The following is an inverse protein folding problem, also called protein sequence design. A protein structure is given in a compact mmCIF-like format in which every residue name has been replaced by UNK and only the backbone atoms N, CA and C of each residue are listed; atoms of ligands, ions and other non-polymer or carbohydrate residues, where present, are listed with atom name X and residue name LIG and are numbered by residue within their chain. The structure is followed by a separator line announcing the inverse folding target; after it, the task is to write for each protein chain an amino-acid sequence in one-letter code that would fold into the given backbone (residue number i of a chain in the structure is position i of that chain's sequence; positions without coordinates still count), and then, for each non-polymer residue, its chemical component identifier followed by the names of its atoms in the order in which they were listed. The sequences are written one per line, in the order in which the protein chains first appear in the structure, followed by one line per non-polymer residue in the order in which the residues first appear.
data_IF_249308938299
#
_entry.id   IF_249308938299
#
_cell.length_a   1.000
_cell.length_b   1.000
_cell.length_c   1.000
_cell.angle_alpha   90.00
_cell.angle_beta   90.00
_cell.angle_gamma   90.00
#
_symmetry.space_group_name_H-M   'P 1'
#
loop_
_entity.id
_entity.type
_entity.pdbx_description
1 polymer ?
#
# COMPACT_ATOMS: atom_id res chain seq x y z
N UNK A 1 -14.93 43.28 -61.86
CA UNK A 1 -15.10 42.12 -60.90
C UNK A 1 -13.96 40.80 -61.63
N UNK A 2 -13.61 40.33 -60.21
CA UNK A 2 -12.40 39.43 -60.18
C UNK A 2 -10.90 39.79 -60.42
N UNK A 3 -10.43 40.75 -59.32
CA UNK A 3 -8.57 40.29 -59.21
C UNK A 3 -7.87 39.12 -58.77
N UNK A 4 -6.98 38.72 -59.62
CA UNK A 4 -6.42 37.06 -59.11
C UNK A 4 -5.50 37.68 -57.75
N UNK A 5 -5.65 37.47 -56.62
CA UNK A 5 -4.68 37.64 -55.81
C UNK A 5 -3.64 36.38 -56.00
N UNK A 6 -2.49 36.90 -56.67
CA UNK A 6 -1.16 35.96 -56.21
C UNK A 6 -0.47 35.44 -54.71
N UNK A 7 -0.46 34.46 -54.36
CA UNK A 7 0.53 33.94 -53.42
C UNK A 7 1.42 34.45 -52.89
N UNK A 8 2.02 35.16 -51.69
CA UNK A 8 3.34 35.55 -51.37
C UNK A 8 3.21 34.37 -50.29
N UNK A 9 4.39 33.58 -50.93
CA UNK A 9 5.06 32.59 -49.65
C UNK A 9 6.22 33.52 -48.67
N UNK A 10 5.23 33.75 -47.73
CA UNK A 10 6.32 33.91 -46.14
C UNK A 10 7.09 33.05 -45.77
N UNK A 11 7.74 33.06 -46.32
CA UNK A 11 9.36 32.14 -45.84
C UNK A 11 9.39 32.22 -44.50
N UNK A 12 8.47 31.74 -43.67
CA UNK A 12 8.93 31.62 -41.97
C UNK A 12 10.20 31.44 -41.57
N UNK A 13 11.20 32.29 -41.35
CA UNK A 13 12.62 31.99 -40.84
C UNK A 13 12.44 31.33 -38.80
N UNK A 14 12.03 30.04 -39.42
CA UNK A 14 12.76 29.00 -38.45
C UNK A 14 13.31 29.29 -37.37
N UNK A 15 13.35 29.89 -36.33
CA UNK A 15 14.52 30.02 -35.35
C UNK A 15 15.05 28.75 -35.04
N UNK A 16 16.17 28.39 -35.21
CA UNK A 16 16.83 26.87 -34.95
C UNK A 16 16.61 26.42 -33.26
N UNK A 17 15.61 25.64 -33.23
CA UNK A 17 15.62 25.26 -31.59
C UNK A 17 17.10 25.08 -31.17
N UNK A 18 17.80 25.73 -30.13
CA UNK A 18 19.14 25.10 -29.53
C UNK A 18 19.25 23.56 -29.21
N UNK A 19 19.79 23.13 -29.75
CA UNK A 19 20.25 21.68 -29.62
C UNK A 19 20.30 21.26 -28.30
N UNK A 20 20.04 20.15 -27.40
CA UNK A 20 19.54 19.47 -25.95
C UNK A 20 21.06 19.32 -25.78
N UNK A 21 21.35 19.83 -24.34
CA UNK A 21 22.83 19.83 -23.88
C UNK A 21 22.79 18.70 -23.97
N UNK A 22 23.71 18.81 -24.16
CA UNK A 22 25.16 17.12 -23.90
C UNK A 22 24.55 16.79 -22.47
N UNK A 23 24.64 17.21 -21.24
CA UNK A 23 24.18 16.97 -19.86
C UNK A 23 22.66 16.24 -19.77
N UNK A 24 22.12 16.93 -20.68
CA UNK A 24 20.89 16.16 -21.04
C UNK A 24 20.88 15.23 -21.32
N UNK A 25 21.41 14.92 -22.52
CA UNK A 25 21.63 13.44 -23.47
C UNK A 25 22.11 12.60 -22.19
N UNK A 26 22.99 12.51 -21.46
CA UNK A 26 24.09 12.01 -20.50
C UNK A 26 22.98 11.47 -20.14
N UNK A 27 22.31 12.26 -19.51
CA UNK A 27 20.70 11.97 -18.25
C UNK A 27 19.89 11.25 -18.64
N UNK A 28 19.31 11.34 -20.13
CA UNK A 28 18.44 10.26 -20.64
C UNK A 28 18.76 9.21 -20.94
N UNK A 29 19.92 8.80 -21.39
CA UNK A 29 20.58 7.70 -21.97
C UNK A 29 21.11 7.06 -20.17
N UNK A 30 20.93 7.25 -19.42
CA UNK A 30 20.50 6.53 -17.87
C UNK A 30 19.24 6.33 -17.62
N UNK A 31 17.82 6.53 -18.36
CA UNK A 31 16.90 5.84 -18.19
C UNK A 31 16.18 4.81 -18.28
N UNK A 32 15.57 3.81 -17.76
CA UNK A 32 15.55 2.42 -17.52
C UNK A 32 16.99 1.79 -17.21
N UNK A 33 17.84 2.55 -17.01
CA UNK A 33 18.96 1.49 -16.36
C UNK A 33 19.20 1.90 -14.33
N UNK A 34 19.82 0.86 -14.15
CA UNK A 34 19.84 0.48 -12.38
C UNK A 34 21.01 1.17 -11.93
N UNK A 35 20.55 2.70 -11.12
CA UNK A 35 21.51 3.10 -10.37
C UNK A 35 21.49 2.50 -8.95
N UNK A 36 22.76 2.82 -8.47
CA UNK A 36 23.16 2.53 -7.24
C UNK A 36 23.17 4.09 -6.78
N UNK A 37 22.23 4.30 -5.65
CA UNK A 37 22.43 5.34 -4.82
C UNK A 37 23.04 5.84 -3.57
N UNK A 38 23.81 6.01 -3.47
CA UNK A 38 24.22 6.11 -1.88
C UNK A 38 23.68 7.65 -1.60
N UNK A 39 23.12 7.58 0.12
CA UNK A 39 23.01 8.74 1.18
C UNK A 39 23.98 9.25 1.91
N UNK A 40 23.75 10.27 2.27
CA UNK A 40 24.72 11.38 3.60
C UNK A 40 24.71 9.91 4.61
N UNK A 41 23.65 9.24 5.33
CA UNK A 41 23.04 8.66 6.35
C UNK A 41 23.82 7.07 6.01
N UNK A 42 24.52 6.51 4.90
CA UNK A 42 24.71 5.58 4.76
C UNK A 42 23.69 4.45 4.41
N UNK A 43 22.74 4.93 3.61
CA UNK A 43 21.77 4.36 2.68
C UNK A 43 22.38 4.21 1.43
N UNK A 44 22.15 2.89 0.74
CA UNK A 44 22.16 2.26 -0.39
C UNK A 44 20.74 2.15 -1.11
N UNK A 45 20.13 2.61 -2.50
CA UNK A 45 19.38 2.27 -3.07
C UNK A 45 19.40 1.51 -4.18
N UNK A 46 19.43 0.87 -5.05
CA UNK A 46 19.15 0.19 -5.93
C UNK A 46 18.26 -0.05 -6.71
N UNK A 47 18.08 0.77 -7.62
CA UNK A 47 16.56 0.79 -8.30
C UNK A 47 16.66 1.40 -9.66
N UNK A 48 15.77 1.33 -10.13
CA UNK A 48 15.11 1.80 -12.21
C UNK A 48 15.18 3.18 -12.00
N UNK A 49 16.28 3.98 -12.77
CA UNK A 49 15.81 5.30 -12.61
C UNK A 49 14.76 5.34 -13.87
N UNK A 50 14.28 6.30 -13.63
CA UNK A 50 12.83 6.72 -14.43
C UNK A 50 12.37 8.29 -14.66
N UNK A 51 13.52 9.05 -13.98
CA UNK A 51 13.82 10.45 -14.27
C UNK A 51 14.18 11.07 -13.17
N UNK A 52 13.98 12.54 -13.12
CA UNK A 52 14.71 13.43 -12.31
C UNK A 52 13.32 14.89 -12.38
N UNK A 53 13.53 15.05 -11.12
CA UNK A 53 12.39 16.37 -11.18
C UNK A 53 13.55 17.74 -11.42
N UNK A 54 12.36 18.77 -11.50
CA UNK A 54 12.87 20.93 -11.24
C UNK A 54 14.09 20.80 -10.51
N UNK A 55 14.12 20.28 -9.54
CA UNK A 55 15.26 20.07 -8.23
C UNK A 55 16.77 18.83 -8.10
N UNK A 56 16.56 18.58 -9.28
CA UNK A 56 17.49 17.50 -9.45
C UNK A 56 17.33 16.13 -8.43
N UNK A 57 16.28 16.00 -8.11
CA UNK A 57 15.98 14.42 -7.44
C UNK A 57 15.75 13.61 -8.28
N UNK A 58 16.07 12.16 -7.59
CA UNK A 58 16.37 11.22 -8.57
C UNK A 58 15.35 10.69 -7.83
N UNK A 59 14.30 9.68 -9.22
CA UNK A 59 13.13 9.08 -8.89
C UNK A 59 13.37 7.80 -9.77
N UNK A 60 13.58 6.26 -8.61
CA UNK A 60 13.94 5.55 -8.98
C UNK A 60 12.48 4.33 -8.72
N UNK A 61 12.24 3.41 -9.67
CA UNK A 61 11.35 2.32 -9.29
C UNK A 61 11.12 0.82 -9.23
N UNK A 62 10.87 -0.18 -8.87
CA UNK A 62 11.41 -1.47 -8.42
C UNK A 62 12.67 -1.22 -7.52
N UNK A 63 12.80 -0.33 -6.54
CA UNK A 63 14.30 -0.47 -6.03
C UNK A 63 14.03 -0.60 -4.21
N UNK A 64 15.68 -1.21 -3.94
CA UNK A 64 15.68 -1.95 -3.20
C UNK A 64 16.61 -0.93 -2.18
N UNK A 65 16.59 -0.80 -0.39
CA UNK A 65 17.07 0.16 0.29
C UNK A 65 18.01 -0.94 0.85
N UNK A 66 19.35 -0.84 1.16
CA UNK A 66 20.52 -1.35 1.89
C UNK A 66 21.27 -0.32 2.80
N UNK A 67 21.51 -0.84 4.02
CA UNK A 67 22.04 -0.06 5.20
C UNK A 67 23.64 -1.07 5.27
N UNK A 68 24.72 -0.08 5.16
CA UNK A 68 26.25 -0.59 5.30
C UNK A 68 26.39 0.08 6.37
N UNK A 69 26.56 -0.25 7.76
CA UNK A 69 27.39 -0.01 8.60
C UNK A 69 27.14 -0.32 10.33
N UNK A 70 27.95 0.00 10.94
CA UNK A 70 28.04 -0.48 12.93
C UNK A 70 26.92 -0.35 13.08
N UNK A 71 26.05 0.77 12.85
CA UNK A 71 24.70 1.53 13.32
C UNK A 71 23.42 0.55 12.82
N UNK A 72 24.36 -0.27 12.06
CA UNK A 72 22.36 -1.01 11.26
C UNK A 72 21.81 -1.78 12.32
N UNK A 73 20.80 -1.47 13.06
CA UNK A 73 20.34 -2.20 13.80
C UNK A 73 19.52 -3.18 13.59
N UNK A 74 19.59 -3.07 11.95
CA UNK A 74 18.36 -4.07 11.31
C UNK A 74 18.61 -5.55 10.75
N UNK A 75 20.24 -5.58 10.17
CA UNK A 75 21.04 -6.68 10.26
C UNK A 75 20.52 -7.65 9.19
N UNK A 76 19.80 -7.13 8.52
CA UNK A 76 19.40 -7.84 7.06
C UNK A 76 20.38 -7.21 6.00
N UNK A 77 21.42 -8.27 5.27
CA UNK A 77 22.41 -8.67 4.29
C UNK A 77 21.23 -8.61 3.39
N UNK A 78 20.09 -8.58 3.14
CA UNK A 78 19.09 -8.94 2.04
C UNK A 78 18.95 -7.63 1.22
N UNK A 79 18.64 -6.57 2.14
CA UNK A 79 18.00 -5.00 1.78
C UNK A 79 17.06 -5.19 1.88
N UNK A 80 15.93 -4.40 1.59
CA UNK A 80 14.41 -3.99 1.95
C UNK A 80 14.04 -3.28 0.83
N UNK A 81 12.99 -4.26 0.16
CA UNK A 81 11.96 -3.68 -1.31
C UNK A 81 11.26 -2.50 -0.67
N UNK A 82 11.50 -1.16 -1.57
CA UNK A 82 10.90 0.06 -1.17
C UNK A 82 10.31 0.16 -2.32
N UNK A 83 10.14 -0.27 -3.60
CA UNK A 83 9.11 -0.32 -4.98
C UNK A 83 9.80 1.28 -5.12
N UNK A 84 8.67 2.43 -5.50
CA UNK A 84 9.23 3.73 -6.41
C UNK A 84 9.37 4.83 -5.25
N UNK A 85 10.56 5.11 -5.24
CA UNK A 85 10.93 6.44 -4.33
C UNK A 85 11.66 7.27 -4.82
N UNK A 86 11.65 8.65 -4.47
CA UNK A 86 12.56 10.04 -4.73
C UNK A 86 13.39 10.20 -4.08
N UNK A 87 14.43 10.13 -4.35
CA UNK A 87 16.11 10.66 -3.36
C UNK A 87 16.26 11.77 -3.73
N UNK A 88 16.08 12.86 -2.54
CA UNK A 88 16.08 14.48 -2.33
C UNK A 88 17.87 14.45 -3.02
N UNK A 89 18.65 15.72 -4.16
CA UNK A 89 19.15 15.61 -4.50
C UNK A 89 20.56 15.73 -3.32
N UNK A 90 20.33 16.82 -2.40
CA UNK A 90 20.94 17.16 -1.15
C UNK A 90 21.23 16.18 -0.57
N UNK A 91 20.64 14.99 -0.75
CA UNK A 91 20.85 13.87 0.25
C UNK A 91 21.74 13.01 -0.42
N UNK A 92 22.08 12.91 -1.53
CA UNK A 92 22.73 12.02 -2.58
C UNK A 92 24.30 12.37 -2.46
N UNK A 93 24.85 11.10 -1.78
CA UNK A 93 26.71 11.10 -1.60
C UNK A 93 26.88 10.72 -2.81
N UNK A 94 26.77 9.55 -3.25
CA UNK A 94 27.13 9.06 -4.68
C UNK A 94 26.01 8.48 -5.83
N UNK A 95 25.76 8.41 -7.08
CA UNK A 95 25.44 7.86 -8.01
C UNK A 95 26.49 7.09 -8.90
N UNK A 96 26.07 5.73 -8.99
CA UNK A 96 26.12 4.87 -9.78
C UNK A 96 25.43 4.17 -10.88
N UNK A 97 26.04 3.97 -12.16
CA UNK A 97 25.43 3.43 -13.05
C UNK A 97 25.66 2.00 -13.29
N UNK A 98 24.97 0.86 -13.82
CA UNK A 98 25.38 -0.08 -14.45
C UNK A 98 25.83 -0.40 -15.72
N UNK A 99 27.02 -0.17 -16.80
CA UNK A 99 27.64 0.08 -18.13
C UNK A 99 27.25 -1.42 -18.34
N UNK A 100 26.39 -1.73 -18.69
CA UNK A 100 26.76 -2.99 -19.89
C UNK A 100 27.66 -3.05 -20.97
N UNK A 101 28.96 -3.27 -21.05
CA UNK A 101 30.04 -3.85 -21.46
C UNK A 101 30.91 -5.55 -20.87
N UNK A 102 30.05 -6.54 -21.46
CA UNK A 102 30.41 -7.57 -22.06
C UNK A 102 31.92 -8.22 -21.41
N UNK A 103 31.34 -9.68 -21.09
CA UNK A 103 32.57 -10.76 -20.60
C UNK A 103 32.13 -11.71 -19.56
N UNK A 104 31.87 -13.10 -19.43
CA UNK A 104 32.09 -14.03 -20.72
C UNK A 104 31.46 -15.26 -20.80
N UNK A 105 31.03 -16.23 -21.80
CA UNK A 105 30.01 -17.20 -22.01
C UNK A 105 30.69 -17.85 -21.62
N UNK A 106 30.09 -18.88 -20.66
CA UNK A 106 30.61 -20.51 -20.80
C UNK A 106 29.10 -21.41 -20.44
N UNK A 107 28.34 -22.18 -21.35
CA UNK A 107 27.84 -23.32 -21.61
C UNK A 107 27.89 -24.56 -20.97
N UNK A 108 27.62 -25.46 -20.18
CA UNK A 108 25.86 -26.14 -20.40
C UNK A 108 26.02 -26.65 -19.02
N UNK A 109 24.68 -27.17 -18.68
CA UNK A 109 23.79 -28.34 -18.87
C UNK A 109 22.40 -28.06 -17.91
N UNK A 110 20.93 -28.09 -18.36
CA UNK A 110 19.82 -28.15 -18.15
C UNK A 110 19.21 -28.02 -16.62
N UNK A 111 18.90 -26.80 -16.00
CA UNK A 111 18.07 -26.75 -14.89
C UNK A 111 17.49 -25.41 -14.57
N UNK A 112 17.09 -24.24 -15.72
CA UNK A 112 16.68 -23.00 -15.74
C UNK A 112 15.18 -22.48 -15.20
N UNK A 113 15.20 -22.13 -13.87
CA UNK A 113 14.87 -20.87 -13.43
C UNK A 113 14.76 -20.36 -12.05
N UNK A 114 16.29 -20.16 -11.61
CA UNK A 114 16.28 -19.01 -10.83
C UNK A 114 17.53 -18.73 -10.24
N UNK A 115 18.05 -17.73 -10.62
CA UNK A 115 19.43 -17.05 -10.35
C UNK A 115 19.82 -16.60 -11.70
N UNK A 116 19.61 -15.26 -11.86
CA UNK A 116 20.58 -14.29 -12.41
C UNK A 116 20.17 -12.81 -12.23
N UNK A 117 20.84 -13.09 -10.60
CA UNK A 117 20.81 -11.34 -10.07
C UNK A 117 21.73 -11.53 -9.09
N UNK A 118 23.22 -12.34 -9.28
CA UNK A 118 24.35 -12.74 -8.13
C UNK A 118 25.50 -13.20 -9.62
N UNK A 119 25.86 -12.10 -9.99
CA UNK A 119 27.53 -12.35 -10.08
C UNK A 119 27.75 -10.46 -10.52
N UNK A 120 28.05 -10.34 -9.17
CA UNK A 120 28.81 -8.76 -9.08
C UNK A 120 28.73 -8.43 -7.62
N UNK A 121 29.93 -8.49 -6.86
CA UNK A 121 29.99 -7.39 -5.50
C UNK A 121 29.93 -8.53 -4.54
N UNK A 122 30.69 -9.52 -3.95
CA UNK A 122 30.92 -10.36 -2.70
C UNK A 122 32.40 -9.88 -2.47
N UNK A 123 32.91 -8.99 -1.53
CA UNK A 123 33.93 -9.31 -0.91
C UNK A 123 34.73 -8.47 -0.31
N UNK A 124 33.89 -8.79 1.36
CA UNK A 124 34.46 -8.03 2.88
C UNK A 124 33.28 -9.27 3.18
N UNK A 125 33.33 -10.49 3.70
CA UNK A 125 32.90 -10.72 4.64
C UNK A 125 33.28 -12.55 4.77
N UNK A 126 34.96 -12.43 4.95
CA UNK A 126 35.28 -13.99 5.67
C UNK A 126 35.83 -12.95 6.47
N UNK A 127 35.04 -13.07 8.07
CA UNK A 127 36.04 -13.06 9.55
C UNK A 127 34.94 -12.93 10.38
N UNK A 128 35.16 -14.10 11.31
CA UNK A 128 33.59 -13.50 12.51
C UNK A 128 32.40 -14.11 12.52
N UNK A 129 32.22 -15.61 12.41
CA UNK A 129 31.61 -16.44 12.38
C UNK A 129 30.86 -16.95 13.70
N UNK A 130 31.52 -16.60 14.29
CA UNK A 130 31.84 -17.05 16.07
C UNK A 130 30.95 -16.36 17.15
N UNK A 131 29.91 -15.68 16.49
CA UNK A 131 29.87 -14.63 18.59
C UNK A 131 27.96 -14.76 17.99
N UNK A 132 26.97 -15.35 17.61
CA UNK A 132 26.06 -15.43 17.64
C UNK A 132 24.90 -16.58 18.36
N UNK A 133 25.63 -17.09 18.86
CA UNK A 133 24.45 -18.08 19.86
C UNK A 133 24.50 -17.69 21.22
N UNK A 134 23.26 -16.90 21.63
CA UNK A 134 22.84 -16.52 22.44
C UNK A 134 22.34 -15.68 22.82
N UNK A 135 20.90 -15.04 22.41
CA UNK A 135 19.34 -14.04 23.11
C UNK A 135 18.10 -14.24 22.00
N UNK A 136 17.82 -15.23 22.66
CA UNK A 136 16.04 -15.81 22.28
C UNK A 136 15.37 -16.24 23.82
N UNK A 137 14.77 -14.79 24.44
CA UNK A 137 14.42 -15.04 25.01
C UNK A 137 13.38 -13.67 26.12
N UNK A 138 12.99 -12.86 25.30
CA UNK A 138 11.91 -11.98 26.06
C UNK A 138 10.50 -11.47 25.48
N UNK A 139 9.80 -11.71 25.72
CA UNK A 139 7.93 -12.06 25.09
C UNK A 139 8.00 -10.78 26.46
N UNK A 140 7.89 -9.46 25.65
CA UNK A 140 7.04 -8.24 26.23
C UNK A 140 5.29 -8.15 25.92
N UNK A 141 4.56 -8.37 26.92
CA UNK A 141 3.20 -8.31 26.74
C UNK A 141 2.72 -6.68 26.40
N UNK A 142 2.53 -6.04 25.28
CA UNK A 142 2.31 -5.02 25.19
C UNK A 142 0.23 -4.88 25.67
N UNK A 143 0.09 -4.26 26.68
CA UNK A 143 -0.99 -3.69 27.68
C UNK A 143 -1.59 -3.24 26.76
N UNK A 144 -3.26 -3.29 26.05
CA UNK A 144 -4.06 -2.66 25.51
C UNK A 144 -4.74 -1.74 26.10
N UNK A 145 -5.60 -0.93 26.50
CA UNK A 145 -6.85 -0.70 27.38
C UNK A 145 -7.78 -1.65 26.85
N UNK A 146 -8.26 -2.25 27.95
CA UNK A 146 -9.63 -3.10 27.74
C UNK A 146 -10.77 -2.77 27.25
N UNK A 147 -10.95 -0.75 27.24
CA UNK A 147 -12.02 -0.16 26.10
C UNK A 147 -11.30 0.08 25.12
N UNK A 148 -10.51 -0.76 23.95
CA UNK A 148 -9.68 -0.60 23.06
C UNK A 148 -9.73 -1.69 21.92
N UNK A 149 -10.54 -3.08 22.73
CA UNK A 149 -10.55 -4.46 21.75
C UNK A 149 -11.94 -4.07 21.03
N UNK A 150 -12.92 -3.54 21.56
CA UNK A 150 -14.40 -3.81 20.32
C UNK A 150 -14.20 -2.56 19.00
N UNK A 151 -14.88 -3.32 18.64
CA UNK A 151 -15.66 -2.92 17.24
C UNK A 151 -16.57 -1.44 17.41
N UNK A 152 -16.27 -0.69 16.65
CA UNK A 152 -17.52 0.51 16.49
C UNK A 152 -18.06 0.44 15.19
N UNK A 153 -19.93 0.28 15.22
CA UNK A 153 -20.35 0.50 13.87
C UNK A 153 -21.10 2.07 14.32
N UNK A 154 -21.05 2.31 13.11
CA UNK A 154 -21.34 3.50 12.71
C UNK A 154 -22.21 4.04 12.32
N UNK A 155 -23.79 4.35 12.29
CA UNK A 155 -24.61 4.52 11.46
C UNK A 155 -24.13 6.39 10.68
N UNK A 156 -24.63 6.33 9.41
CA UNK A 156 -23.98 7.66 8.49
C UNK A 156 -25.25 7.61 7.72
N UNK A 157 -25.51 9.18 6.96
CA UNK A 157 -26.31 9.80 6.73
C UNK A 157 -26.31 9.07 5.23
N UNK A 158 -27.09 9.47 4.21
CA UNK A 158 -27.02 9.21 2.68
C UNK A 158 -26.64 7.66 2.37
N UNK A 159 -26.46 7.04 3.25
CA UNK A 159 -26.56 5.28 2.90
C UNK A 159 -27.18 4.84 1.66
N UNK A 160 -26.21 4.50 0.44
CA UNK A 160 -27.48 3.47 -0.73
C UNK A 160 -28.79 2.81 0.13
N UNK A 161 -28.46 1.73 1.15
CA UNK A 161 -29.47 1.13 1.90
C UNK A 161 -29.52 1.61 3.25
N UNK A 162 -31.10 2.12 3.33
CA UNK A 162 -31.30 2.18 4.92
C UNK A 162 -30.53 1.07 5.95
N UNK A 163 -30.28 1.75 6.97
CA UNK A 163 -29.86 0.84 7.45
C UNK A 163 -28.40 0.31 7.63
N UNK A 164 -27.76 0.61 6.76
CA UNK A 164 -26.28 -0.29 6.69
C UNK A 164 -25.23 0.58 7.31
N UNK A 165 -24.65 -0.20 8.02
CA UNK A 165 -23.69 0.16 8.83
C UNK A 165 -21.48 0.23 8.46
N UNK A 166 -21.27 1.32 8.62
CA UNK A 166 -19.92 1.29 8.99
C UNK A 166 -19.02 0.57 9.99
N UNK A 167 -18.62 -1.04 9.83
CA UNK A 167 -17.76 -1.08 11.39
C UNK A 167 -16.34 -0.66 11.04
N UNK A 168 -15.88 -0.47 12.20
CA UNK A 168 -14.41 0.29 12.72
C UNK A 168 -14.04 -0.27 14.17
N UNK A 169 -12.47 -0.19 14.57
CA UNK A 169 -12.20 -0.80 15.40
C UNK A 169 -10.74 0.19 15.66
N UNK A 170 -11.11 0.81 16.79
CA UNK A 170 -10.26 1.99 17.36
C UNK A 170 -8.71 1.11 18.21
N UNK A 171 -7.55 1.48 18.00
CA UNK A 171 -6.65 1.31 18.60
C UNK A 171 -5.88 2.48 19.48
N UNK A 172 -5.25 2.37 20.11
CA UNK A 172 -4.99 3.57 21.13
C UNK A 172 -4.03 2.72 22.76
N UNK A 173 -2.60 3.67 22.56
CA UNK A 173 -1.98 3.31 23.97
C UNK A 173 -2.67 3.66 25.12
N UNK A 174 -2.86 3.26 26.66
CA UNK A 174 -3.27 3.57 27.51
C UNK A 174 -2.50 4.66 27.91
N UNK A 175 -0.95 4.66 27.93
CA UNK A 175 -0.57 5.69 28.39
C UNK A 175 -0.10 6.70 27.53
N UNK A 176 -0.59 7.17 26.22
CA UNK A 176 -0.49 8.00 25.70
C UNK A 176 -1.68 8.65 24.85
N UNK A 177 -2.30 9.46 26.17
CA UNK A 177 -3.28 10.19 25.61
C UNK A 177 -2.98 11.87 25.20
N UNK A 178 -1.93 12.16 24.26
CA UNK A 178 -2.16 13.18 23.78
C UNK A 178 -3.16 13.74 22.96
N UNK A 179 -4.08 15.04 23.50
CA UNK A 179 -4.98 14.91 22.70
C UNK A 179 -4.22 15.95 21.27
N UNK A 180 -3.01 16.19 21.54
CA UNK A 180 -2.64 16.88 20.16
C UNK A 180 -1.86 16.42 19.00
N UNK A 181 -2.00 14.88 19.22
CA UNK A 181 -1.65 14.13 18.53
C UNK A 181 -2.28 13.37 16.97
N UNK A 182 -1.56 12.83 16.25
CA UNK A 182 -2.47 12.15 15.06
C UNK A 182 -3.22 11.54 15.00
N UNK A 183 -4.69 11.62 14.49
CA UNK A 183 -5.24 10.00 14.67
C UNK A 183 -5.26 9.32 13.16
N UNK A 184 -4.94 8.27 13.13
CA UNK A 184 -4.42 7.98 11.86
C UNK A 184 -6.04 6.88 11.22
N UNK A 185 -6.62 7.01 10.04
CA UNK A 185 -7.76 6.49 9.08
C UNK A 185 -7.02 5.36 8.70
N UNK A 186 -7.48 3.86 8.43
CA UNK A 186 -6.77 2.73 7.79
C UNK A 186 -8.20 1.85 6.61
N UNK A 187 -7.97 2.52 5.27
CA UNK A 187 -9.11 1.71 4.74
C UNK A 187 -8.47 0.52 3.91
N UNK A 188 -8.39 -1.06 4.19
CA UNK A 188 -8.55 -2.09 3.34
C UNK A 188 -8.27 -2.06 2.29
N UNK A 189 -7.46 -2.92 1.29
CA UNK A 189 -7.78 -2.98 -0.21
C UNK A 189 -9.59 -4.19 -0.67
N UNK A 190 -9.79 -4.60 -1.62
CA UNK A 190 -11.07 -5.51 -1.74
C UNK A 190 -10.49 -7.09 -1.55
N UNK A 191 -11.50 -7.85 -0.56
CA UNK A 191 -10.47 -8.99 -0.10
C UNK A 191 -10.02 -8.83 0.73
N UNK A 192 -9.98 -8.08 1.82
CA UNK A 192 -9.24 -7.79 2.78
C UNK A 192 -10.44 -7.68 4.19
N UNK A 193 -9.51 -7.36 5.17
CA UNK A 193 -10.80 -6.82 6.34
C UNK A 193 -10.11 -5.94 7.27
N UNK A 194 -10.35 -4.95 8.10
CA UNK A 194 -9.72 -4.09 9.05
C UNK A 194 -8.44 -4.62 9.89
N UNK A 195 -8.86 -5.56 10.10
CA UNK A 195 -7.60 -6.34 11.27
C UNK A 195 -6.35 -6.56 10.56
N UNK A 196 -6.25 -6.70 9.05
CA UNK A 196 -4.91 -6.58 8.04
C UNK A 196 -3.90 -5.59 8.98
N UNK A 197 -4.19 -4.44 9.05
CA UNK A 197 -3.55 -3.41 9.59
C UNK A 197 -3.01 -2.92 11.15
N UNK A 198 -3.27 -4.78 11.84
CA UNK A 198 -2.69 -4.27 13.56
C UNK A 198 -1.61 -4.39 13.26
N UNK A 199 -0.80 -5.44 12.31
CA UNK A 199 0.69 -5.55 12.38
C UNK A 199 1.84 -4.17 12.33
N UNK A 200 0.96 -2.95 12.01
CA UNK A 200 1.08 -1.58 10.87
C UNK A 200 0.92 -1.01 11.89
N UNK A 201 -0.42 -0.91 12.44
CA UNK A 201 -1.08 0.37 13.63
C UNK A 201 -0.28 -0.60 14.83
N UNK A 202 0.44 -1.32 15.28
CA UNK A 202 0.75 -1.99 16.81
C UNK A 202 2.27 -1.21 16.05
N UNK A 203 3.19 -1.29 15.57
CA UNK A 203 4.23 -0.57 15.57
C UNK A 203 4.13 0.93 15.09
N UNK A 204 3.11 1.32 14.72
CA UNK A 204 2.82 2.83 14.22
C UNK A 204 2.57 3.17 15.95
N UNK A 205 2.02 2.97 16.84
CA UNK A 205 1.76 3.22 17.75
C UNK A 205 3.06 3.03 19.48
N UNK A 206 3.75 2.34 19.23
CA UNK A 206 4.61 2.33 19.71
C UNK A 206 5.74 3.16 19.84
N UNK A 207 6.02 3.92 18.24
CA UNK A 207 7.35 4.84 18.33
C UNK A 207 6.91 5.90 19.25
N UNK A 208 7.82 5.98 19.87
CA UNK A 208 8.39 7.62 20.87
C UNK A 208 8.29 8.75 20.08
N UNK A 209 7.50 9.23 19.71
CA UNK A 209 7.66 10.82 19.14
C UNK A 209 7.30 11.45 20.23
N UNK A 210 8.13 12.51 20.90
CA UNK A 210 7.90 13.75 21.66
C UNK A 210 7.95 14.76 20.69
N UNK A 211 6.72 14.94 19.63
CA UNK A 211 6.66 15.92 19.16
C UNK A 211 5.02 16.39 18.42
N UNK A 212 4.75 17.04 18.09
CA UNK A 212 3.06 17.09 17.53
C UNK A 212 2.68 15.91 16.57
N UNK A 213 3.32 15.06 15.95
CA UNK A 213 3.67 13.94 14.88
C UNK A 213 3.12 13.03 15.94
N UNK A 214 3.07 12.77 16.99
CA UNK A 214 2.83 11.66 18.04
C UNK A 214 1.34 10.93 17.66
N UNK A 215 1.07 9.64 17.22
CA UNK A 215 -0.03 9.26 16.79
C UNK A 215 -0.80 9.15 18.38
N UNK A 216 -1.70 9.96 18.93
CA UNK A 216 -2.87 9.84 19.40
C UNK A 216 -3.37 8.59 19.35
N UNK A 217 -4.43 8.02 18.46
CA UNK A 217 -5.09 6.53 17.93
C UNK A 217 -5.24 6.49 16.79
N UNK A 218 -4.85 5.37 16.31
CA UNK A 218 -5.53 4.76 15.10
C UNK A 218 -6.76 4.16 15.32
N UNK A 219 -7.84 3.74 13.81
CA UNK A 219 -8.89 3.70 13.44
C UNK A 219 -8.74 2.75 12.05
N UNK A 220 -9.25 1.33 11.95
CA UNK A 220 -9.05 0.65 10.74
C UNK A 220 -10.67 0.41 10.57
N UNK A 221 -10.94 0.48 9.15
CA UNK A 221 -12.29 0.33 8.73
C UNK A 221 -13.06 -0.86 7.96
N UNK A 222 -13.76 -1.55 8.29
CA UNK A 222 -14.28 -2.12 7.60
C UNK A 222 -15.39 -2.12 6.35
N UNK A 223 -14.77 -2.36 4.79
CA UNK A 223 -16.02 -2.13 4.07
C UNK A 223 -17.40 -2.70 4.24
N UNK A 224 -18.69 -1.69 4.15
CA UNK A 224 -19.74 -2.36 4.75
C UNK A 224 -20.32 -3.68 4.43
N UNK A 225 -19.75 -3.92 2.95
CA UNK A 225 -20.03 -5.62 2.83
C UNK A 225 -18.14 -6.11 3.22
N UNK A 226 -17.72 -6.47 3.84
CA UNK A 226 -16.28 -7.11 4.18
C UNK A 226 -16.31 -7.05 5.91
N UNK A 227 -15.66 -8.25 5.83
CA UNK A 227 -14.67 -8.36 7.40
C UNK A 227 -16.32 -8.56 8.55
N UNK A 228 -15.98 -8.19 9.54
CA UNK A 228 -17.44 -7.62 10.25
C UNK A 228 -18.25 -6.97 9.67
N UNK A 229 -18.39 -6.05 9.39
CA UNK A 229 -19.55 -4.97 8.46
C UNK A 229 -20.14 -6.25 7.76
N UNK A 230 -19.56 -7.08 6.66
CA UNK A 230 -20.79 -7.83 5.89
C UNK A 230 -21.71 -8.69 7.10
N UNK A 231 -21.06 -9.30 8.07
CA UNK A 231 -21.93 -9.86 9.21
C UNK A 231 -23.11 -9.04 9.72
N UNK A 232 -22.86 -7.73 10.19
CA UNK A 232 -23.35 -6.91 10.93
C UNK A 232 -24.65 -6.44 9.92
N UNK A 233 -24.56 -6.08 8.89
CA UNK A 233 -24.84 -5.84 7.88
C UNK A 233 -26.19 -7.24 6.71
N UNK A 234 -25.85 -8.25 7.01
CA UNK A 234 -26.25 -8.95 6.31
C UNK A 234 -27.75 -9.09 5.78
N UNK A 235 -28.77 -8.42 6.82
CA UNK A 235 -30.26 -8.30 6.41
C UNK A 235 -30.18 -7.15 5.81
N UNK A 236 -29.49 -6.09 5.86
CA UNK A 236 -29.51 -4.81 4.94
C UNK A 236 -29.10 -5.35 3.42
N UNK A 237 -27.62 -5.82 3.37
CA UNK A 237 -27.17 -6.61 1.90
C UNK A 237 -27.94 -7.52 1.03
N UNK A 238 -28.70 -8.04 1.39
CA UNK A 238 -29.24 -9.55 1.18
C UNK A 238 -28.80 -9.76 0.22
N UNK A 239 -29.46 -10.86 -0.70
CA UNK A 239 -28.81 -11.27 -2.18
C UNK A 239 -28.32 -10.45 -3.31
N UNK A 240 -28.12 -9.13 -2.92
CA UNK A 240 -28.16 -8.07 -3.92
C UNK A 240 -26.42 -8.24 -4.91
N UNK A 241 -26.86 -9.07 -6.49
CA UNK A 241 -25.77 -9.46 -6.81
C UNK A 241 -24.69 -8.18 -7.01
N UNK A 242 -25.38 -7.04 -7.58
CA UNK A 242 -24.37 -5.52 -7.92
C UNK A 242 -23.48 -5.16 -6.75
N UNK A 243 -23.72 -5.87 -5.52
CA UNK A 243 -22.71 -5.65 -4.28
C UNK A 243 -22.78 -4.40 -3.93
N UNK A 244 -21.54 -3.84 -3.17
CA UNK A 244 -21.93 -2.00 -2.77
C UNK A 244 -20.53 -1.63 -3.53
N UNK A 245 -20.60 -0.35 -3.78
CA UNK A 245 -19.87 0.79 -4.89
C UNK A 245 -18.43 1.46 -3.87
N UNK A 246 -17.60 1.68 -4.54
CA UNK A 246 -16.36 2.31 -3.56
C UNK A 246 -17.21 3.86 -2.88
N UNK A 247 -17.83 4.13 -3.46
CA UNK A 247 -18.61 5.80 -2.99
C UNK A 247 -19.26 5.16 -2.14
N UNK A 248 -20.22 4.31 -2.02
CA UNK A 248 -20.77 3.83 -0.88
C UNK A 248 -19.66 3.93 0.47
N UNK A 249 -18.82 2.73 0.15
CA UNK A 249 -17.20 3.16 1.41
C UNK A 249 -17.24 4.58 1.50
N UNK A 250 -17.15 5.32 0.73
CA UNK A 250 -16.28 6.30 1.01
C UNK A 250 -17.45 7.50 1.65
N UNK A 251 -19.37 7.57 1.66
CA UNK A 251 -20.33 7.84 2.83
C UNK A 251 -20.11 7.41 4.03
N UNK A 252 -19.71 5.96 4.18
CA UNK A 252 -19.47 5.38 5.46
C UNK A 252 -18.33 6.05 5.95
N UNK A 253 -17.27 6.12 5.45
CA UNK A 253 -16.03 7.19 5.93
C UNK A 253 -16.23 8.17 6.29
N UNK A 254 -17.17 9.34 5.30
CA UNK A 254 -17.39 10.74 5.97
C UNK A 254 -18.21 10.71 7.15
N UNK A 255 -19.06 9.29 7.44
CA UNK A 255 -20.04 9.59 8.11
C UNK A 255 -18.99 9.29 9.54
N UNK A 256 -18.46 8.47 9.99
CA UNK A 256 -16.82 8.26 11.02
C UNK A 256 -16.31 9.86 11.14
N UNK A 257 -15.70 10.33 9.95
CA UNK A 257 -15.01 11.75 9.71
C UNK A 257 -15.99 12.93 10.59
N UNK A 258 -16.96 12.68 10.04
CA UNK A 258 -18.11 13.28 10.89
C UNK A 258 -18.67 13.40 12.17
N UNK A 259 -18.67 12.38 12.81
CA UNK A 259 -18.94 11.76 13.87
C UNK A 259 -18.42 12.26 15.16
N UNK A 260 -18.88 12.20 16.33
CA UNK A 260 -18.14 12.93 17.32
C UNK A 260 -17.15 12.38 18.12
N UNK A 261 -16.83 11.28 17.65
CA UNK A 261 -16.05 10.17 17.77
C UNK A 261 -14.52 10.67 17.28
N UNK A 262 -14.61 11.39 16.10
CA UNK A 262 -13.44 12.17 15.46
C UNK A 262 -13.67 13.72 15.43
N UNK A 263 -14.44 13.99 16.48
CA UNK A 263 -14.63 15.53 16.32
C UNK A 263 -13.32 16.50 17.02
N UNK A 264 -12.78 17.47 16.34
CA UNK A 264 -11.82 17.97 16.88
C UNK A 264 -10.03 17.47 16.49
N UNK A 265 -10.10 15.75 16.37
CA UNK A 265 -8.63 15.44 15.76
C UNK A 265 -8.04 15.70 14.55
N UNK A 266 -7.06 15.82 14.77
CA UNK A 266 -6.18 15.99 13.26
C UNK A 266 -6.06 14.78 12.73
N UNK A 267 -6.63 14.64 11.61
CA UNK A 267 -6.70 12.77 10.85
C UNK A 267 -4.99 13.23 9.62
N UNK A 268 -5.39 11.70 9.61
CA UNK A 268 -4.35 11.11 8.39
C UNK A 268 -4.94 10.17 7.85
N UNK A 269 -5.59 10.16 6.95
CA UNK A 269 -6.08 9.22 6.02
C UNK A 269 -5.15 7.89 5.22
N UNK A 270 -5.68 6.89 5.58
CA UNK A 270 -4.59 6.05 4.68
C UNK A 270 -5.33 4.86 3.91
N UNK A 271 -5.09 4.42 2.85
CA UNK A 271 -6.05 3.45 2.04
C UNK A 271 -4.95 2.71 0.92
N UNK A 272 -5.16 1.66 0.91
CA UNK A 272 -4.54 0.29 -0.25
C UNK A 272 -5.41 0.10 -0.85
N UNK A 273 -5.26 0.69 -2.33
CA UNK A 273 -6.30 -0.10 -3.40
C UNK A 273 -7.92 0.85 -3.33
N UNK A 274 -8.68 -0.10 -3.22
CA UNK A 274 -9.70 0.28 -3.11
C UNK A 274 -10.49 1.07 -2.27
N UNK A 275 -9.64 0.77 -1.21
CA UNK A 275 -9.68 1.83 0.49
C UNK A 275 -8.88 3.10 -0.25
N UNK A 276 -7.86 2.84 -0.59
CA UNK A 276 -7.03 4.40 -0.86
C UNK A 276 -8.13 5.16 -2.14
N UNK A 277 -9.03 4.77 -3.00
CA UNK A 277 -10.04 5.30 -3.68
C UNK A 277 -10.99 6.12 -2.74
N UNK A 278 -11.59 4.99 -1.96
CA UNK A 278 -12.58 5.00 -0.90
C UNK A 278 -12.16 6.80 -0.37
N UNK A 279 -10.79 6.30 0.54
CA UNK A 279 -10.25 7.33 1.66
C UNK A 279 -10.07 8.93 0.53
N UNK A 280 -9.58 8.83 -0.77
CA UNK A 280 -9.65 10.02 -1.67
C UNK A 280 -11.18 11.16 -2.13
N UNK A 281 -12.38 9.82 -2.18
CA UNK A 281 -13.48 9.89 -2.52
C UNK A 281 -14.13 10.82 -1.05
N UNK A 282 -13.62 10.08 -0.21
CA UNK A 282 -14.23 10.73 1.31
C UNK A 282 -14.20 11.71 1.33
N UNK A 283 -12.08 12.29 1.81
CA UNK A 283 -11.60 13.46 1.78
C UNK A 283 -12.10 14.38 0.58
N UNK A 284 -12.53 14.19 -0.59
CA UNK A 284 -12.64 15.01 -1.48
C UNK A 284 -13.49 15.89 -1.44
N UNK A 285 -14.69 15.31 -1.08
CA UNK A 285 -16.17 15.72 -0.46
C UNK A 285 -16.22 16.42 0.75
N UNK A 286 -14.96 16.41 1.66
CA UNK A 286 -15.51 17.40 2.51
C UNK A 286 -15.38 19.03 2.25
N UNK A 287 -16.04 19.83 3.20
CA UNK A 287 -15.85 21.17 2.91
C UNK A 287 -14.34 21.57 2.72
N UNK A 288 -14.11 22.81 2.21
CA UNK A 288 -12.62 23.17 1.88
C UNK A 288 -12.30 23.68 3.11
N UNK A 289 -13.09 24.82 3.80
CA UNK A 289 -12.88 25.36 5.39
C UNK A 289 -12.46 23.79 5.99
N UNK A 290 -12.63 22.42 5.96
CA UNK A 290 -12.12 21.74 7.14
C UNK A 290 -10.87 21.09 7.05
N UNK A 291 -10.05 21.58 8.39
CA UNK A 291 -8.52 21.87 7.96
C UNK A 291 -8.36 20.61 8.93
N UNK A 292 -9.09 19.37 9.44
CA UNK A 292 -8.66 18.16 10.45
C UNK A 292 -7.64 17.72 9.70
N UNK A 293 -8.10 16.65 8.21
CA UNK A 293 -6.81 16.62 7.47
C UNK A 293 -5.62 17.35 7.02
N UNK A 294 -4.56 16.35 7.61
CA UNK A 294 -3.24 16.30 7.76
C UNK A 294 -2.06 15.65 6.74
N UNK A 295 -2.92 14.98 6.24
CA UNK A 295 -2.04 14.22 5.31
C UNK A 295 -3.14 12.56 4.70
N UNK A 296 -2.59 12.38 3.49
CA UNK A 296 -3.11 11.29 2.83
C UNK A 296 -2.44 10.27 2.35
N UNK A 297 -2.23 8.71 2.71
CA UNK A 297 -1.17 7.90 2.14
C UNK A 297 -2.03 6.91 1.47
N UNK A 298 -1.61 6.78 0.03
CA UNK A 298 -2.27 6.23 -1.04
C UNK A 298 -1.46 5.08 -0.94
N UNK A 299 -1.41 3.74 -1.12
CA UNK A 299 -0.69 2.50 -0.88
C UNK A 299 -1.39 1.52 -2.38
N UNK A 300 -0.91 1.74 -3.43
CA UNK A 300 -1.20 0.80 -4.76
C UNK A 300 -2.61 1.47 -5.07
N UNK A 301 -2.96 3.03 -5.04
CA UNK A 301 -4.54 3.50 -5.76
C UNK A 301 -4.65 2.78 -6.69
N UNK A 302 -6.41 2.40 -6.82
CA UNK A 302 -6.62 2.21 -8.25
C UNK A 302 -7.34 3.24 -8.53
N UNK A 303 -6.46 4.41 -9.14
CA UNK A 303 -7.14 5.51 -9.74
C UNK A 303 -6.72 5.43 -11.40
N UNK A 304 -8.30 6.25 -11.67
CA UNK A 304 -8.47 6.18 -13.48
C UNK A 304 -9.66 7.45 -13.54
N UNK A 305 -9.16 8.21 -14.79
CA UNK A 305 -10.32 9.18 -15.00
C UNK A 305 -11.44 8.69 -16.21
N UNK A 306 -12.20 9.05 -16.23
CA UNK A 306 -13.94 8.33 -16.93
C UNK A 306 -13.34 8.06 -18.17
N UNK A 307 -12.72 8.92 -18.64
CA UNK A 307 -11.95 9.14 -20.72
C UNK A 307 -11.17 8.20 -20.46
N UNK A 308 -9.76 7.88 -19.71
CA UNK A 308 -8.96 6.83 -19.96
C UNK A 308 -9.51 5.38 -19.67
N UNK A 309 -10.95 5.23 -19.02
CA UNK A 309 -11.52 4.40 -18.41
C UNK A 309 -12.34 3.88 -19.40
N UNK A 310 -13.00 4.81 -20.60
CA UNK A 310 -13.73 5.04 -21.76
C UNK A 310 -12.61 4.44 -23.13
N UNK A 311 -11.62 4.96 -22.96
CA UNK A 311 -10.48 4.68 -24.26
C UNK A 311 -10.44 3.33 -23.99
N UNK A 312 -10.01 2.83 -22.96
CA UNK A 312 -9.79 1.45 -23.16
C UNK A 312 -10.88 0.39 -22.47
N UNK A 313 -11.92 0.14 -22.63
CA UNK A 313 -13.63 0.55 -22.07
C UNK A 313 -12.99 -1.50 -21.82
N UNK A 314 -13.11 -1.97 -23.31
CA UNK A 314 -13.06 -3.95 -23.56
C UNK A 314 -11.67 -4.15 -22.57
N UNK A 315 -10.57 -3.62 -22.56
CA UNK A 315 -9.45 -4.33 -22.06
C UNK A 315 -9.33 -4.47 -20.16
N UNK A 316 -10.34 -3.05 -19.99
CA UNK A 316 -10.30 -2.69 -18.28
C UNK A 316 -11.41 -3.69 -18.23
N UNK A 317 -12.51 -3.91 -18.67
CA UNK A 317 -13.82 -4.57 -18.07
C UNK A 317 -13.59 -5.84 -18.44
N UNK A 318 -12.97 -6.48 -19.54
CA UNK A 318 -12.00 -7.87 -19.23
C UNK A 318 -11.25 -8.17 -18.06
N UNK A 319 -10.06 -6.88 -17.45
CA UNK A 319 -9.29 -7.16 -16.42
C UNK A 319 -10.50 -7.18 -15.48
N UNK A 320 -11.14 -6.46 -15.15
CA UNK A 320 -11.74 -6.63 -14.26
C UNK A 320 -12.90 -7.61 -13.67
N UNK A 321 -13.32 -8.15 -15.14
CA UNK A 321 -14.46 -9.53 -15.15
C UNK A 321 -13.48 -10.94 -14.69
N UNK A 322 -11.95 -10.76 -14.76
CA UNK A 322 -10.79 -11.68 -14.64
C UNK A 322 -10.46 -11.36 -13.25
N UNK A 323 -10.33 -10.34 -12.34
CA UNK A 323 -10.38 -10.24 -11.24
C UNK A 323 -11.35 -10.91 -10.56
N UNK A 324 -12.70 -10.17 -10.72
CA UNK A 324 -13.98 -10.83 -9.67
C UNK A 324 -14.12 -11.99 -10.01
N UNK A 325 -14.15 -12.97 -11.28
CA UNK A 325 -14.04 -14.35 -11.24
C UNK A 325 -13.08 -15.23 -10.33
N UNK A 326 -11.57 -14.27 -10.80
CA UNK A 326 -10.77 -14.65 -9.75
C UNK A 326 -10.84 -14.90 -8.12
N UNK A 327 -11.75 -14.24 -7.61
CA UNK A 327 -12.08 -13.70 -6.56
C UNK A 327 -13.36 -14.55 -5.87
N UNK A 328 -14.40 -14.55 -6.49
CA UNK A 328 -15.14 -15.20 -6.55
C UNK A 328 -15.53 -17.16 -6.83
N UNK A 329 -14.45 -17.43 -7.60
CA UNK A 329 -13.58 -18.99 -7.68
C UNK A 329 -12.96 -19.07 -6.65
N UNK A 330 -12.31 -18.70 -5.57
CA UNK A 330 -11.68 -18.52 -4.20
C UNK A 330 -13.01 -19.81 -3.15
N UNK A 331 -11.64 -20.64 -2.79
CA UNK A 331 -12.33 -21.34 -1.48
C UNK A 331 -13.07 -20.50 -0.55
N UNK A 332 -14.47 -20.65 -0.28
CA UNK A 332 -15.33 -19.86 0.66
C UNK A 332 -15.13 -20.11 1.83
N UNK A 333 -14.96 -21.90 2.67
CA UNK A 333 -15.27 -22.57 3.66
C UNK A 333 -14.36 -23.31 3.74
N UNK A 334 -13.64 -23.24 4.98
CA UNK A 334 -13.05 -24.13 5.69
C UNK A 334 -13.57 -25.07 6.99
N UNK A 335 -13.02 -26.00 7.13
CA UNK A 335 -13.65 -26.75 8.27
C UNK A 335 -12.40 -26.66 9.86
N UNK A 336 -11.72 -26.05 9.49
CA UNK A 336 -10.41 -25.82 10.15
C UNK A 336 -10.02 -24.46 9.95
N UNK A 337 -9.45 -23.68 11.18
CA UNK A 337 -8.22 -23.09 10.57
C UNK A 337 -7.15 -22.63 9.83
N UNK A 338 -6.64 -24.43 10.77
CA UNK A 338 -4.93 -24.72 10.30
C UNK A 338 -5.26 -25.42 8.35
N UNK A 339 -6.40 -25.70 8.24
CA UNK A 339 -6.68 -26.11 6.55
C UNK A 339 -6.72 -24.72 5.71
N UNK A 340 -7.05 -23.54 6.40
CA UNK A 340 -7.32 -21.91 5.83
C UNK A 340 -5.83 -21.84 5.53
N UNK A 341 -5.29 -22.11 6.89
CA UNK A 341 -3.49 -21.69 6.80
C UNK A 341 -3.36 -22.37 5.44
N UNK A 342 -2.91 -23.71 5.77
CA UNK A 342 -2.12 -24.47 4.82
C UNK A 342 -2.45 -24.26 3.80
N UNK A 343 -4.11 -24.11 3.14
CA UNK A 343 -4.39 -23.60 1.35
C UNK A 343 -3.77 -21.93 1.36
N UNK A 344 -3.71 -20.87 1.89
CA UNK A 344 -2.75 -19.76 1.89
C UNK A 344 -1.64 -19.65 1.73
N UNK A 345 -1.00 -20.76 2.44
CA UNK A 345 0.69 -20.58 2.88
C UNK A 345 1.12 -20.84 1.79
N UNK A 346 0.02 -21.78 0.58
CA UNK A 346 0.71 -22.09 -0.48
C UNK A 346 0.89 -21.57 -2.16
N UNK A 347 -0.29 -20.28 -1.60
CA UNK A 347 -1.05 -19.89 -3.05
C UNK A 347 -0.38 -18.12 -2.68
N UNK A 348 -0.24 -17.90 -4.46
CA UNK A 348 -0.07 -16.37 -4.38
C UNK A 348 -1.20 -15.54 -4.00
N UNK A 349 -1.69 -14.09 -3.41
CA UNK A 349 -0.30 -13.85 -3.13
C UNK A 349 -0.02 -14.19 -1.49
N UNK A 350 -0.74 -14.68 -1.17
CA UNK A 350 -0.49 -14.98 0.58
C UNK A 350 0.43 -15.83 0.97
N UNK A 351 1.20 -16.74 -0.19
CA UNK A 351 2.41 -17.16 0.08
C UNK A 351 3.35 -16.42 0.57
N UNK A 352 3.50 -15.14 0.52
CA UNK A 352 4.51 -13.90 0.78
C UNK A 352 4.68 -12.91 1.74
N UNK A 353 2.77 -13.47 2.19
CA UNK A 353 2.53 -12.34 3.24
C UNK A 353 3.36 -12.59 4.35
N UNK A 354 3.22 -11.30 5.06
CA UNK A 354 4.01 -11.54 6.87
C UNK A 354 3.00 -12.36 7.60
N UNK A 355 3.52 -13.71 8.38
CA UNK A 355 3.02 -14.48 8.72
C UNK A 355 1.93 -14.06 10.16
N UNK A 356 2.47 -12.86 10.62
CA UNK A 356 0.93 -12.39 11.39
C UNK A 356 0.01 -11.83 10.92
N UNK A 357 0.31 -11.17 9.39
CA UNK A 357 -1.12 -10.59 8.57
C UNK A 357 -2.07 -11.64 8.40
N UNK A 358 -1.06 -12.96 7.86
CA UNK A 358 -1.47 -14.30 6.95
C UNK A 358 -2.51 -14.75 8.12
N UNK A 359 -2.29 -14.63 9.84
CA UNK A 359 -2.65 -15.28 10.98
C UNK A 359 -3.80 -14.70 11.05
N UNK A 360 -3.65 -12.99 11.05
CA UNK A 360 -4.80 -12.36 11.03
C UNK A 360 -5.92 -12.49 10.25
N UNK A 361 -5.80 -12.66 8.86
CA UNK A 361 -6.41 -13.15 7.61
C UNK A 361 -7.14 -14.33 7.61
N UNK A 362 -6.65 -15.49 8.54
CA UNK A 362 -7.88 -16.61 8.70
C UNK A 362 -7.96 -16.58 9.99
N UNK A 363 -8.30 -15.93 10.56
CA UNK A 363 -8.41 -15.57 11.64
C UNK A 363 -10.34 -15.25 12.55
N UNK A 364 -10.21 -14.44 11.17
CA UNK A 364 -11.66 -14.26 11.22
C UNK A 364 -12.77 -14.67 9.84
N UNK A 365 -14.08 -14.93 10.28
CA UNK A 365 -14.50 -15.24 9.33
C UNK A 365 -14.65 -13.76 8.44
N UNK A 366 -14.53 -14.34 7.15
CA UNK A 366 -15.04 -12.60 6.00
C UNK A 366 -16.51 -13.55 5.89
N UNK A 367 -17.37 -12.10 5.72
CA UNK A 367 -19.03 -12.40 5.24
C UNK A 367 -18.71 -12.18 3.99
N UNK A 368 -19.48 -12.40 3.09
CA UNK A 368 -20.05 -11.94 1.73
C UNK A 368 -19.89 -12.62 0.90
N UNK A 369 -20.15 -12.33 -0.31
CA UNK A 369 -19.95 -12.95 -1.88
C UNK A 369 -18.79 -12.70 -2.68
N UNK A 370 -18.65 -11.31 -2.10
CA UNK A 370 -17.11 -10.58 -2.90
C UNK A 370 -16.00 -11.35 -1.47
N UNK A 371 -16.02 -11.69 -1.01
CA UNK A 371 -14.90 -11.98 0.23
C UNK A 371 -15.32 -13.57 0.91
N UNK A 372 -14.97 -14.81 0.25
CA UNK A 372 -15.26 -15.63 1.58
C UNK A 372 -13.80 -16.30 2.02
N UNK A 373 -13.67 -16.12 3.47
CA UNK A 373 -13.91 -17.73 4.06
C UNK A 373 -14.98 -17.58 5.55
N UNK A 374 -15.93 -18.75 5.35
CA UNK A 374 -16.49 -19.57 6.46
C UNK A 374 -15.67 -20.06 7.19
N UNK A 375 -15.51 -19.93 8.37
CA UNK A 375 -15.17 -21.63 9.59
C UNK A 375 -16.34 -22.24 9.91
N UNK A 376 -16.40 -23.44 9.45
CA UNK A 376 -17.86 -23.92 10.12
C UNK A 376 -17.90 -24.11 11.45
N UNK A 377 -18.57 -23.48 12.25
CA UNK A 377 -18.65 -23.51 13.51
C UNK A 377 -19.54 -25.33 13.93
N UNK A 378 -18.53 -25.97 14.53
CA UNK A 378 -18.88 -27.80 14.23
C UNK A 378 -20.81 -27.37 14.70
N UNK A 379 -21.55 -28.19 14.80
CA UNK A 379 -22.58 -28.52 15.11
C UNK A 379 -22.63 -28.76 16.51
N UNK A 380 -23.16 -27.70 17.40
CA UNK A 380 -23.28 -27.93 19.02
C UNK A 380 -24.07 -29.21 19.01
N UNK A 381 -24.07 -30.48 19.80
CA UNK A 381 -24.69 -31.84 19.63
C UNK A 381 -25.60 -31.28 20.96
N UNK A 382 -26.84 -30.88 20.53
CA UNK A 382 -28.22 -30.75 21.07
C UNK A 382 -28.26 -31.71 22.08
N UNK A 383 -28.45 -31.58 23.54
CA UNK A 383 -28.98 -32.19 24.98
C UNK A 383 -29.65 -31.20 25.37
#
# INVERSE_FOLDING_TARGET
MAESHTSESLEDTALSRPSTPESVWRLKSLLQQLLRVTILDGRIFLGTFVGTDQQLNILLVNSEEYRIGPESVDGDPNGRFVGQLMVPWRLIKTVEASTNAGGALLCTREGERRKRVNTIFYQVCEENADVLRDTCSSSLTVGYDSSTLSSVAIHYPHASKPGLKLVSKRYSLAHKRSSAGLTLIFAHCTGAHKELWEPVIENLLQREDNTSLAVREAWSIDWQSHGEAAELNEHVLGTDADGLSVQEWATGIQGLINSKLLAGHRLVCIGHSAGATAMLLAVAALPQADTRIKGIVLLEPSLITRDEFHKHLRERTAALDFMQKAVAGRRAEWNTREDAMQYFKKRMPWKIWDPRVLNLFVSRPMASEMCPPRIKNAPGKSH
#
